data_IF_415145702951
#
_entry.id   IF_415145702951
#
_cell.length_a   1.000
_cell.length_b   1.000
_cell.length_c   1.000
_cell.angle_alpha   90.00
_cell.angle_beta   90.00
_cell.angle_gamma   90.00
#
_symmetry.space_group_name_H-M   'P 1'
#
loop_
_entity.id
_entity.type
_entity.pdbx_description
1 polymer ?
#
# COMPACT_ATOMS: atom_id res chain seq x y z
N UNK A 1 4.66 6.03 -10.90
CA UNK A 1 6.30 6.26 -10.61
C UNK A 1 6.33 5.22 -12.11
N UNK A 2 7.83 5.26 -13.22
CA UNK A 2 8.10 4.59 -14.00
C UNK A 2 8.61 2.91 -13.44
N UNK A 3 8.47 2.40 -13.77
CA UNK A 3 9.03 0.61 -13.32
C UNK A 3 10.61 0.89 -13.45
N UNK A 4 11.59 1.49 -14.42
CA UNK A 4 12.76 1.66 -13.97
C UNK A 4 12.77 2.45 -13.04
N UNK A 5 12.74 3.65 -12.93
CA UNK A 5 12.93 4.23 -11.32
C UNK A 5 12.49 3.60 -10.06
N UNK A 6 11.38 2.41 -10.37
CA UNK A 6 11.28 1.86 -9.12
C UNK A 6 12.66 0.91 -8.76
N UNK A 7 12.80 0.20 -9.78
CA UNK A 7 14.08 -0.75 -9.96
C UNK A 7 15.60 -0.24 -9.25
N UNK A 8 15.68 1.00 -9.67
CA UNK A 8 16.78 1.91 -9.47
C UNK A 8 16.97 2.32 -8.13
N UNK A 9 15.63 2.61 -7.28
CA UNK A 9 15.72 2.78 -6.17
C UNK A 9 16.01 1.89 -4.94
N UNK A 10 14.83 0.50 -5.75
CA UNK A 10 15.64 -0.76 -4.85
C UNK A 10 16.58 -1.25 -4.83
N UNK A 11 17.70 -1.02 -5.83
CA UNK A 11 19.20 -1.12 -5.61
C UNK A 11 19.91 -0.01 -5.00
N UNK A 12 19.46 1.15 -4.72
CA UNK A 12 19.93 1.91 -4.02
C UNK A 12 19.60 1.59 -2.33
N UNK A 13 18.43 1.10 -2.40
CA UNK A 13 17.98 0.71 -0.88
C UNK A 13 18.91 -0.75 -0.69
N UNK A 14 18.84 -1.71 -1.36
CA UNK A 14 19.42 -2.88 -1.14
C UNK A 14 21.27 -2.80 -0.63
N UNK A 15 21.62 -1.84 -1.73
CA UNK A 15 23.24 -1.11 -1.38
C UNK A 15 23.41 -0.44 -0.07
N UNK A 16 22.64 0.08 0.08
CA UNK A 16 22.65 1.51 1.56
C UNK A 16 22.39 -0.16 2.84
N UNK A 17 21.39 -0.83 2.56
CA UNK A 17 21.23 -1.88 3.51
C UNK A 17 22.71 -3.06 3.78
N UNK A 18 22.96 -3.39 2.86
CA UNK A 18 24.11 -3.99 2.57
C UNK A 18 25.79 -3.40 3.57
N UNK A 19 25.60 -2.05 3.22
CA UNK A 19 25.97 -1.11 3.46
C UNK A 19 26.04 -0.77 5.26
N UNK A 20 25.25 -0.61 5.92
CA UNK A 20 25.08 -0.27 6.65
C UNK A 20 25.13 -1.85 8.25
N UNK A 21 25.07 -2.50 7.73
CA UNK A 21 24.63 -4.05 8.03
C UNK A 21 26.18 -4.85 8.02
N UNK A 22 27.19 -4.27 7.02
CA UNK A 22 28.17 -4.76 6.23
C UNK A 22 28.42 -6.90 5.84
N UNK A 23 27.14 -6.32 4.74
CA UNK A 23 27.20 -7.74 4.22
C UNK A 23 27.64 -7.94 2.92
N UNK A 24 28.24 -8.49 2.28
CA UNK A 24 28.53 -8.69 1.03
C UNK A 24 27.72 -8.54 -0.39
N UNK A 25 27.93 -7.73 -1.69
CA UNK A 25 27.49 -7.39 -2.68
C UNK A 25 26.67 -8.74 -3.34
N UNK A 26 26.79 -9.63 -2.76
CA UNK A 26 26.03 -10.56 -3.22
C UNK A 26 25.11 -11.71 -2.48
N UNK A 27 25.33 -11.29 -0.95
CA UNK A 27 24.41 -11.66 -0.09
C UNK A 27 22.78 -11.44 -0.11
N UNK A 28 22.11 -12.61 0.47
CA UNK A 28 20.63 -12.53 -0.01
C UNK A 28 20.02 -11.26 1.15
N UNK A 29 19.14 -10.23 -0.22
CA UNK A 29 18.83 -9.27 0.56
C UNK A 29 17.39 -9.04 1.49
N UNK A 30 16.99 -10.21 1.38
CA UNK A 30 15.68 -10.62 2.02
C UNK A 30 15.80 -10.34 3.53
N UNK A 31 16.12 -11.31 4.19
CA UNK A 31 16.73 -11.00 5.29
C UNK A 31 17.25 -9.84 5.89
N UNK A 32 17.90 -9.42 5.33
CA UNK A 32 19.00 -8.13 5.72
C UNK A 32 17.55 -6.95 5.96
N UNK A 33 16.92 -6.81 4.72
CA UNK A 33 15.81 -5.60 4.81
C UNK A 33 14.73 -6.00 5.88
N UNK A 34 14.54 -7.29 6.43
CA UNK A 34 13.69 -7.80 7.59
C UNK A 34 14.01 -7.49 8.80
N UNK A 35 15.72 -7.52 9.15
CA UNK A 35 16.32 -7.62 10.50
C UNK A 35 16.50 -5.80 10.23
N UNK A 36 16.34 -5.13 9.53
CA UNK A 36 16.68 -3.56 9.61
C UNK A 36 14.77 -3.28 9.44
N UNK A 37 13.72 -3.73 9.79
CA UNK A 37 12.38 -3.66 9.34
C UNK A 37 12.36 -2.43 8.35
N UNK A 38 12.84 -3.21 6.83
CA UNK A 38 13.00 -1.74 6.06
C UNK A 38 12.01 -2.88 5.16
N UNK A 39 10.77 -2.24 4.78
CA UNK A 39 9.73 -2.41 3.39
C UNK A 39 10.67 -2.63 2.26
N UNK A 40 10.75 -3.39 1.18
CA UNK A 40 11.32 -3.50 -0.07
C UNK A 40 10.33 -1.61 -0.89
N UNK A 41 10.97 -1.02 -1.62
CA UNK A 41 10.20 0.05 -2.23
C UNK A 41 8.97 0.00 -2.79
N UNK A 42 8.76 -1.16 -3.70
CA UNK A 42 7.05 -1.56 -3.79
C UNK A 42 6.13 -0.65 -2.80
N UNK A 43 6.76 -2.05 -1.84
CA UNK A 43 5.67 -2.47 -0.94
C UNK A 43 5.65 -0.87 0.25
N UNK A 44 6.79 0.27 -0.24
CA UNK A 44 6.37 1.27 0.40
C UNK A 44 5.86 2.23 -0.12
N UNK A 45 6.03 2.15 -1.60
CA UNK A 45 4.95 3.01 -2.10
C UNK A 45 3.50 2.79 -1.89
N UNK A 46 2.99 1.44 -1.78
CA UNK A 46 1.70 0.82 -1.54
C UNK A 46 1.47 1.47 -0.35
N UNK A 47 2.03 1.19 0.78
CA UNK A 47 2.06 1.63 2.24
C UNK A 47 1.93 3.04 2.66
N UNK A 48 2.52 3.60 1.52
CA UNK A 48 1.90 5.47 1.81
C UNK A 48 0.89 5.83 1.47
N UNK A 49 0.40 4.88 -0.11
CA UNK A 49 -0.67 5.08 -0.55
C UNK A 49 -2.00 4.88 0.08
N UNK A 50 -1.94 3.44 1.01
CA UNK A 50 -2.67 2.87 1.15
C UNK A 50 -3.04 4.12 2.92
N UNK A 51 -2.11 4.24 3.66
CA UNK A 51 -2.31 5.43 4.47
C UNK A 51 -2.96 6.64 3.80
N UNK A 52 -3.06 7.20 2.92
CA UNK A 52 -3.69 8.27 2.34
C UNK A 52 -5.12 7.83 2.29
N UNK A 53 -4.78 6.50 2.19
CA UNK A 53 -6.73 5.72 1.66
C UNK A 53 -7.09 5.96 3.23
N UNK A 54 -6.23 5.59 4.47
CA UNK A 54 -7.33 5.27 5.94
C UNK A 54 -7.81 6.81 6.21
N UNK A 55 -6.76 7.45 5.80
CA UNK A 55 -7.06 9.09 6.44
C UNK A 55 -7.80 9.46 6.02
N UNK A 56 -8.62 9.32 4.37
CA UNK A 56 -9.23 10.17 3.67
C UNK A 56 -10.40 9.25 4.18
N UNK A 57 -11.03 7.97 4.27
CA UNK A 57 -11.57 7.46 5.06
C UNK A 57 -12.41 7.70 6.55
N UNK A 58 -11.52 7.97 7.10
CA UNK A 58 -11.16 8.22 8.32
C UNK A 58 -11.73 10.21 8.98
N UNK A 59 -11.48 10.87 7.75
CA UNK A 59 -11.55 12.55 8.01
C UNK A 59 -10.58 12.91 8.83
N UNK A 60 -9.32 12.48 7.98
CA UNK A 60 -7.80 12.86 8.57
C UNK A 60 -7.52 13.41 7.51
N UNK A 61 -7.74 13.51 6.51
CA UNK A 61 -7.06 14.24 5.04
C UNK A 61 -7.72 15.15 4.56
N UNK A 62 -7.70 16.41 4.09
CA UNK A 62 -8.34 17.49 3.29
C UNK A 62 -9.72 16.65 2.51
N UNK A 63 -10.79 17.39 2.47
CA UNK A 63 -11.97 17.20 2.32
C UNK A 63 -11.77 16.87 0.22
N UNK A 64 -10.75 17.18 -0.33
CA UNK A 64 -10.85 17.13 -1.69
C UNK A 64 -10.46 15.73 -2.08
N UNK A 65 -9.48 15.06 -1.07
CA UNK A 65 -8.60 13.65 -1.57
C UNK A 65 -9.82 12.89 -1.15
N UNK A 66 -10.71 13.01 0.12
CA UNK A 66 -12.03 12.08 0.74
C UNK A 66 -12.97 11.87 -0.30
N UNK A 67 -12.77 13.17 -0.99
CA UNK A 67 -14.10 12.76 -1.82
C UNK A 67 -14.10 12.26 -3.07
N UNK A 68 -12.62 11.85 -3.46
CA UNK A 68 -12.15 10.66 -4.41
C UNK A 68 -12.48 9.56 -4.45
N UNK A 69 -12.85 9.37 -3.39
CA UNK A 69 -13.30 7.82 -2.18
C UNK A 69 -14.49 7.59 -2.26
N UNK A 70 -14.86 6.44 -2.82
CA UNK A 70 -15.90 6.68 -2.71
C UNK A 70 -16.56 4.68 -2.19
N UNK A 71 -17.16 4.55 -0.63
CA UNK A 71 -17.65 2.89 -0.20
C UNK A 71 -18.38 2.34 -1.28
N UNK A 72 -17.97 0.93 -1.16
CA UNK A 72 -18.76 0.51 -2.23
C UNK A 72 -20.32 -0.30 -1.14
N UNK A 73 -21.27 0.41 -1.75
CA UNK A 73 -22.42 0.12 -0.71
C UNK A 73 -23.34 -0.78 -1.92
N UNK A 74 -23.54 -2.34 -1.80
CA UNK A 74 -24.50 -3.38 -2.40
C UNK A 74 -25.76 -2.92 -2.30
N UNK A 75 -26.37 -3.01 -3.95
CA UNK A 75 -28.23 -2.53 -3.94
C UNK A 75 -28.79 -3.48 -3.10
N UNK A 76 -28.14 -4.83 -2.89
CA UNK A 76 -28.94 -6.25 -1.79
C UNK A 76 -27.56 -6.16 -0.49
N UNK A 77 -28.23 -6.76 0.52
CA UNK A 77 -27.46 -7.53 1.56
C UNK A 77 -26.50 -8.49 0.69
N UNK A 78 -25.77 -8.70 0.09
CA UNK A 78 -24.27 -9.75 -0.23
C UNK A 78 -23.02 -9.93 0.75
N UNK A 79 -22.64 -11.07 1.10
CA UNK A 79 -21.37 -10.99 1.86
C UNK A 79 -20.45 -10.10 1.58
N UNK A 80 -20.27 -9.44 0.68
CA UNK A 80 -19.40 -8.66 0.21
C UNK A 80 -20.20 -6.87 1.19
N UNK A 81 -20.75 -6.74 1.98
CA UNK A 81 -21.49 -5.82 2.41
C UNK A 81 -20.06 -5.51 3.73
N UNK A 82 -19.88 -6.22 4.84
CA UNK A 82 -18.88 -5.72 5.72
C UNK A 82 -17.89 -5.94 5.00
N UNK A 83 -17.45 -6.08 3.81
CA UNK A 83 -15.99 -6.20 3.95
C UNK A 83 -15.10 -5.01 3.54
N UNK A 84 -15.79 -3.80 3.86
CA UNK A 84 -15.01 -2.26 3.76
C UNK A 84 -14.57 -1.84 2.76
N UNK A 85 -15.31 -2.30 1.54
CA UNK A 85 -14.67 -2.31 0.07
C UNK A 85 -14.66 -0.73 -0.98
N UNK A 86 -13.99 -0.18 -1.92
CA UNK A 86 -14.44 0.94 -2.21
C UNK A 86 -14.65 0.77 -3.53
N UNK A 87 -15.24 1.66 -4.49
CA UNK A 87 -15.65 1.70 -5.91
C UNK A 87 -14.07 1.86 -6.24
N UNK A 88 -14.19 1.02 -7.24
CA UNK A 88 -13.09 1.32 -8.64
C UNK A 88 -13.12 2.31 -9.70
N UNK A 89 -12.55 3.27 -9.33
CA UNK A 89 -13.89 3.66 -10.80
C UNK A 89 -12.92 3.23 -12.52
N UNK A 90 -13.76 3.16 -13.70
CA UNK A 90 -13.63 2.71 -14.67
C UNK A 90 -12.62 3.98 -15.43
N UNK A 91 -11.46 3.74 -15.56
CA UNK A 91 -10.38 4.53 -16.35
C UNK A 91 -10.14 4.33 -18.05
N UNK A 92 -10.83 5.16 -18.76
CA UNK A 92 -10.26 5.49 -19.87
C UNK A 92 -9.20 5.02 -20.12
N UNK A 93 -8.16 5.71 -20.13
CA UNK A 93 -6.41 5.44 -20.07
C UNK A 93 -6.02 4.51 -19.07
N UNK A 94 -5.42 3.33 -20.04
CA UNK A 94 -4.47 2.19 -18.97
C UNK A 94 -3.50 2.60 -18.46
N UNK A 95 -2.84 3.68 -18.76
CA UNK A 95 -1.59 3.97 -18.33
C UNK A 95 -1.32 4.96 -17.01
N UNK A 96 -2.04 6.01 -17.11
CA UNK A 96 -2.10 7.46 -16.24
C UNK A 96 -3.32 7.40 -15.41
N UNK A 97 -4.51 6.85 -15.94
CA UNK A 97 -5.47 6.79 -15.57
C UNK A 97 -5.63 6.06 -14.11
N UNK A 98 -4.94 4.42 -14.10
CA UNK A 98 -4.78 3.52 -13.85
C UNK A 98 -4.02 4.08 -12.33
N UNK A 99 -3.25 4.56 -12.44
CA UNK A 99 -1.89 5.58 -11.69
C UNK A 99 -2.79 6.26 -10.52
N UNK A 100 -3.74 7.38 -10.91
CA UNK A 100 -4.30 8.31 -10.21
C UNK A 100 -4.50 7.33 -8.44
N UNK A 101 -4.81 8.08 -7.97
CA UNK A 101 -4.97 8.47 -6.37
C UNK A 101 -6.49 7.78 -6.42
N UNK A 102 -7.58 8.45 -7.60
CA UNK A 102 -8.81 7.44 -7.52
C UNK A 102 -8.71 6.36 -8.04
N UNK A 103 -8.19 5.56 -8.77
CA UNK A 103 -7.97 4.44 -9.10
C UNK A 103 -7.28 3.60 -8.38
N UNK A 104 -6.01 4.17 -7.88
CA UNK A 104 -4.87 2.86 -7.39
C UNK A 104 -5.17 2.53 -6.01
N UNK A 105 -5.39 3.60 -5.46
CA UNK A 105 -6.23 3.95 -4.32
C UNK A 105 -7.16 2.46 -3.53
N UNK A 106 -8.62 2.83 -4.33
CA UNK A 106 -9.42 1.80 -4.31
C UNK A 106 -9.19 0.36 -4.86
N UNK A 107 -8.45 0.14 -5.65
CA UNK A 107 -7.40 -0.88 -6.20
C UNK A 107 -7.00 -1.72 -4.80
N UNK A 108 -5.88 -0.98 -4.89
CA UNK A 108 -5.35 -1.41 -3.61
C UNK A 108 -5.49 -1.91 -2.17
N UNK A 109 -6.71 -0.93 -2.06
CA UNK A 109 -7.61 -1.17 -0.19
C UNK A 109 -8.01 -2.50 -0.50
N UNK A 110 -8.84 -2.48 -1.66
CA UNK A 110 -9.91 -3.79 -1.84
C UNK A 110 -8.78 -5.08 -1.72
N UNK A 111 -7.54 -5.33 -2.04
CA UNK A 111 -6.67 -6.60 -2.06
C UNK A 111 -6.25 -6.69 -1.10
N UNK A 112 -6.88 -5.53 0.07
CA UNK A 112 -6.13 -6.01 1.75
C UNK A 112 -7.08 -7.05 2.42
N UNK A 113 -6.65 -8.09 3.52
CA UNK A 113 -7.04 -8.27 3.98
C UNK A 113 -8.47 -7.72 5.17
N UNK A 114 -9.13 -8.30 5.22
CA UNK A 114 -10.30 -7.36 6.19
C UNK A 114 -10.17 -7.17 7.96
N UNK A 115 -8.78 -7.94 8.26
CA UNK A 115 -8.63 -7.38 9.83
C UNK A 115 -7.86 -6.23 9.36
N UNK A 116 -6.88 -6.01 8.17
CA UNK A 116 -6.44 -5.01 8.26
C UNK A 116 -7.03 -3.73 8.14
N UNK A 117 -7.89 -3.63 7.45
CA UNK A 117 -9.01 -2.63 6.71
C UNK A 117 -10.12 -2.34 7.71
N UNK A 118 -10.13 -3.26 8.72
CA UNK A 118 -11.03 -2.89 9.79
C UNK A 118 -10.27 -2.08 11.24
N UNK A 119 -9.07 -1.65 10.95
CA UNK A 119 -7.58 -0.91 12.14
C UNK A 119 -9.12 0.07 12.63
N UNK A 120 -9.03 0.17 13.68
CA UNK A 120 -9.85 1.59 14.48
C UNK A 120 -9.23 2.23 14.47
N UNK A 121 -7.66 2.04 14.60
CA UNK A 121 -6.93 3.64 14.59
C UNK A 121 -5.87 3.68 13.64
N UNK A 122 -5.01 4.71 13.49
CA UNK A 122 -3.89 4.78 12.13
C UNK A 122 -2.80 4.45 12.86
N UNK A 123 -2.65 4.54 14.09
CA UNK A 123 -1.41 3.38 14.39
C UNK A 123 -1.65 1.88 14.18
N UNK A 124 -3.15 1.39 14.91
CA UNK A 124 -3.03 0.19 14.84
C UNK A 124 -3.05 -0.65 12.73
N UNK A 125 -3.64 0.78 11.96
CA UNK A 125 -3.47 0.05 10.73
C UNK A 125 -2.27 0.09 10.24
N UNK A 126 -1.49 1.24 10.41
CA UNK A 126 0.32 1.19 10.23
C UNK A 126 0.92 0.08 10.95
N UNK A 127 0.55 -0.71 11.94
CA UNK A 127 1.22 -1.42 12.38
C UNK A 127 1.14 -3.13 11.47
N UNK A 128 -0.44 -3.50 11.32
CA UNK A 128 -0.92 -4.21 10.73
C UNK A 128 -0.38 -4.37 9.11
N UNK A 129 -0.71 -3.00 8.35
CA UNK A 129 -0.79 -3.31 7.62
C UNK A 129 1.15 -3.52 6.98
N UNK A 130 2.05 -3.21 7.87
CA UNK A 130 3.26 -3.32 7.80
C UNK A 130 3.64 -5.04 7.45
N UNK A 131 3.04 -5.44 8.34
CA UNK A 131 3.19 -6.69 9.16
C UNK A 131 2.86 -7.79 7.96
N UNK A 132 1.61 -7.08 7.30
CA UNK A 132 1.24 -8.11 5.90
C UNK A 132 2.07 -7.79 4.68
N UNK A 133 2.72 -6.82 4.73
CA UNK A 133 3.57 -6.38 3.72
C UNK A 133 5.23 -7.37 4.03
N UNK A 134 5.29 -7.43 5.02
CA UNK A 134 6.18 -8.43 5.46
C UNK A 134 5.73 -9.83 5.10
N UNK A 135 4.84 -10.24 5.35
CA UNK A 135 4.84 -11.72 4.98
C UNK A 135 4.50 -11.99 3.57
N UNK A 136 4.25 -10.67 2.59
CA UNK A 136 4.14 -10.75 1.20
C UNK A 136 5.61 -10.70 0.56
N UNK A 137 6.46 -10.28 1.07
CA UNK A 137 7.68 -9.62 0.54
C UNK A 137 8.70 -10.83 1.03
N UNK A 138 8.53 -11.75 1.96
CA UNK A 138 9.38 -13.03 2.50
C UNK A 138 9.53 -14.01 1.25
#
# INVERSE_FOLDING_TARGET
MDQASIKRLQLVQNAAARLLTRHKKRDHITPILASLHWLPIRFRIDFKLLLFVFKALNGLAPAYISELLHRYTPARALRSADQLLLIVPKTRLKTRGHRAFAAAGPRLWNTLPLHVRSAQTLGVFKSTLKTHFFSLAC
#
